data_IF_983190846743
#
_entry.id   IF_983190846743
#
_cell.length_a   1.000
_cell.length_b   1.000
_cell.length_c   1.000
_cell.angle_alpha   90.00
_cell.angle_beta   90.00
_cell.angle_gamma   90.00
#
_symmetry.space_group_name_H-M   'P 1'
#
loop_
_entity.id
_entity.type
_entity.pdbx_description
1 polymer ?
#
# COMPACT_ATOMS: atom_id res chain seq x y z
N UNK A 1 -2.98 8.92 7.12
CA UNK A 1 -1.77 8.52 8.10
C UNK A 1 -2.70 8.75 9.70
N UNK A 2 -2.44 8.06 10.25
CA UNK A 2 -3.15 7.81 11.57
C UNK A 2 -2.71 6.64 12.59
N UNK A 3 -3.05 6.76 13.91
CA UNK A 3 -2.57 5.95 14.81
C UNK A 3 -2.67 4.73 14.38
N UNK A 4 -1.76 3.23 15.15
CA UNK A 4 -2.00 2.32 15.09
C UNK A 4 -3.26 2.11 15.49
N UNK A 5 -4.23 0.67 14.89
CA UNK A 5 -4.96 0.16 15.26
C UNK A 5 -6.59 1.24 15.14
N UNK A 6 -6.69 2.20 14.34
CA UNK A 6 -7.51 2.55 14.15
C UNK A 6 -8.69 1.92 12.80
N UNK A 7 -8.28 0.94 12.55
CA UNK A 7 -8.58 0.12 10.81
C UNK A 7 -8.38 1.06 9.82
N UNK A 8 -7.36 1.42 9.46
CA UNK A 8 -6.72 1.72 8.06
C UNK A 8 -7.25 0.46 6.98
N UNK A 9 -6.68 -0.18 7.35
CA UNK A 9 -7.07 -1.85 6.53
C UNK A 9 -8.68 -1.86 6.21
N UNK A 10 -9.14 -1.62 7.52
CA UNK A 10 -10.52 -2.21 7.22
C UNK A 10 -11.76 -1.27 6.71
N UNK A 11 -10.68 -0.07 6.60
CA UNK A 11 -11.65 1.35 5.61
C UNK A 11 -11.23 0.91 3.90
N UNK A 12 -10.64 0.22 4.14
CA UNK A 12 -9.91 -0.15 2.44
C UNK A 12 -10.92 -1.11 1.84
N UNK A 13 -11.05 -1.94 3.07
CA UNK A 13 -12.08 -3.57 2.60
C UNK A 13 -13.70 -3.35 2.15
N UNK A 14 -13.43 -1.82 3.17
CA UNK A 14 -14.84 -1.50 3.07
C UNK A 14 -15.50 -0.71 1.78
N UNK A 15 -14.54 -0.15 1.41
CA UNK A 15 -14.51 1.17 0.27
C UNK A 15 -14.58 0.00 -0.70
N UNK A 16 -13.25 -0.84 -0.74
CA UNK A 16 -14.07 -1.53 -2.04
C UNK A 16 -14.79 -2.19 -2.31
N UNK A 17 -15.36 -3.18 -0.89
CA UNK A 17 -16.36 -4.03 -0.75
C UNK A 17 -18.05 -2.86 -1.80
N UNK A 18 -18.16 -2.14 -0.66
CA UNK A 18 -19.00 -0.87 -1.18
C UNK A 18 -18.95 -0.78 -2.22
N UNK A 19 -17.74 -0.50 -3.42
CA UNK A 19 -17.65 0.25 -4.44
C UNK A 19 -17.75 -1.28 -5.47
N UNK A 20 -17.40 -2.30 -4.93
CA UNK A 20 -17.32 -3.36 -5.80
C UNK A 20 -16.15 -3.68 -7.01
N UNK A 21 -15.40 -2.89 -5.85
CA UNK A 21 -13.84 -3.18 -7.44
C UNK A 21 -12.30 -3.76 -5.94
N UNK A 22 -11.40 -4.14 -6.71
CA UNK A 22 -10.71 -4.94 -6.65
C UNK A 22 -9.48 -4.14 -5.33
N UNK A 23 -9.62 -5.31 -4.00
CA UNK A 23 -8.26 -5.01 -3.09
C UNK A 23 -7.20 -5.54 -3.08
N UNK A 24 -5.95 -5.31 -3.63
CA UNK A 24 -4.78 -5.93 -2.82
C UNK A 24 -3.91 -5.26 -1.98
N UNK A 25 -3.85 -5.59 -0.89
CA UNK A 25 -3.59 -5.47 0.49
C UNK A 25 -1.79 -5.81 0.71
N UNK A 26 -0.92 -4.68 0.96
CA UNK A 26 0.46 -5.36 0.94
C UNK A 26 0.69 -4.21 2.49
N UNK A 27 1.67 -5.11 3.37
CA UNK A 27 2.51 -4.39 4.64
C UNK A 27 3.42 -4.71 4.11
N UNK A 28 4.22 -3.76 3.57
CA UNK A 28 5.61 -3.62 3.28
C UNK A 28 6.84 -3.92 4.18
N UNK A 29 6.62 -3.91 5.38
CA UNK A 29 8.01 -4.30 6.77
C UNK A 29 8.27 -5.47 6.43
N UNK A 30 7.13 -6.38 5.65
CA UNK A 30 7.83 -8.05 5.32
C UNK A 30 8.28 -7.89 4.46
N UNK A 31 8.15 -6.77 3.14
CA UNK A 31 9.10 -7.13 1.76
C UNK A 31 10.68 -6.78 2.10
N UNK A 32 11.39 -7.68 1.18
CA UNK A 32 12.83 -7.29 0.69
C UNK A 32 12.77 -6.66 -0.37
N UNK A 33 13.76 -5.95 -0.85
CA UNK A 33 13.84 -4.53 -1.98
C UNK A 33 13.59 -6.02 -3.16
N UNK A 34 13.88 -7.23 -3.29
CA UNK A 34 13.87 -8.14 -4.34
C UNK A 34 12.55 -8.37 -4.65
N UNK A 35 11.96 -9.00 -3.58
CA UNK A 35 10.69 -9.29 -3.69
C UNK A 35 9.19 -8.18 -3.84
N UNK A 36 9.72 -7.04 -3.55
CA UNK A 36 8.89 -5.48 -3.98
C UNK A 36 9.36 -5.22 -5.42
N UNK A 37 10.48 -5.08 -5.85
CA UNK A 37 11.12 -4.70 -7.13
C UNK A 37 11.09 -5.99 -8.58
N UNK A 38 11.12 -6.73 -8.03
CA UNK A 38 12.05 -7.71 -9.08
C UNK A 38 13.26 -8.41 -8.66
N UNK A 39 13.98 -9.65 -9.61
CA UNK A 39 15.01 -10.09 -9.39
C UNK A 39 15.50 -9.58 -10.67
N UNK A 40 16.83 -9.15 -10.66
CA UNK A 40 17.37 -8.83 -11.95
C UNK A 40 17.77 -10.19 -12.33
N UNK A 41 17.38 -9.72 -13.73
CA UNK A 41 18.49 -11.15 -14.93
C UNK A 41 18.86 -10.50 -16.35
N UNK A 42 20.01 -11.24 -16.53
CA UNK A 42 20.47 -11.09 -17.87
C UNK A 42 19.65 -11.56 -19.13
N UNK A 43 19.73 -10.34 -20.15
CA UNK A 43 19.01 -10.55 -21.76
C UNK A 43 20.00 -10.40 -22.63
N UNK A 44 19.51 -10.96 -23.68
CA UNK A 44 20.40 -10.77 -24.58
C UNK A 44 19.88 -10.13 -25.68
N UNK A 45 19.96 -8.72 -25.87
CA UNK A 45 19.25 -8.22 -27.24
C UNK A 45 20.22 -7.38 -28.16
N UNK A 46 19.38 -7.33 -29.34
CA UNK A 46 20.19 -6.58 -30.63
C UNK A 46 20.07 -5.80 -30.73
N UNK A 47 21.01 -4.76 -30.93
CA UNK A 47 20.85 -3.13 -30.76
C UNK A 47 21.85 -3.04 -32.30
N UNK A 48 21.35 -2.52 -33.11
CA UNK A 48 22.00 -1.85 -34.05
C UNK A 48 22.89 -2.72 -34.67
N UNK A 49 22.22 -4.15 -35.16
CA UNK A 49 22.51 -5.61 -35.34
C UNK A 49 24.45 -5.91 -34.70
N UNK A 50 24.28 -5.38 -33.53
CA UNK A 50 25.49 -5.99 -32.40
C UNK A 50 24.60 -6.39 -31.10
N UNK A 51 25.04 -7.69 -30.79
CA UNK A 51 24.69 -8.58 -29.38
C UNK A 51 24.97 -7.48 -28.18
N UNK A 52 23.89 -7.45 -27.31
CA UNK A 52 24.50 -6.91 -26.04
C UNK A 52 23.33 -7.37 -24.98
N UNK A 53 24.42 -8.09 -23.58
CA UNK A 53 23.93 -8.39 -23.10
C UNK A 53 23.07 -6.80 -21.83
N UNK A 54 21.97 -7.04 -21.25
CA UNK A 54 21.04 -6.24 -20.23
C UNK A 54 21.13 -7.09 -19.64
N UNK A 55 20.58 -5.84 -18.63
CA UNK A 55 20.23 -6.40 -17.07
C UNK A 55 18.31 -6.15 -16.76
N UNK A 56 17.67 -7.13 -17.34
CA UNK A 56 16.14 -6.95 -16.87
C UNK A 56 15.64 -7.16 -15.36
N UNK A 57 14.59 -7.09 -14.97
CA UNK A 57 14.06 -7.06 -13.60
C UNK A 57 12.68 -8.21 -13.77
N UNK A 58 12.57 -9.34 -13.07
CA UNK A 58 11.14 -10.04 -12.85
C UNK A 58 10.16 -9.09 -12.88
N UNK A 59 8.97 -9.17 -13.10
CA UNK A 59 7.66 -8.46 -12.30
C UNK A 59 7.63 -8.27 -10.99
N UNK A 60 7.60 -7.37 -10.42
CA UNK A 60 7.57 -7.06 -9.29
C UNK A 60 6.21 -8.32 -8.51
N UNK A 61 6.20 -8.43 -7.43
CA UNK A 61 5.12 -9.23 -6.95
C UNK A 61 4.14 -8.28 -6.47
N UNK A 62 4.27 -7.48 -6.04
CA UNK A 62 3.48 -6.26 -6.05
C UNK A 62 2.04 -5.77 -7.11
N UNK A 63 3.07 -5.61 -8.31
CA UNK A 63 2.24 -5.26 -9.66
C UNK A 63 1.58 -6.61 -9.55
N UNK A 64 2.05 -7.74 -9.80
CA UNK A 64 1.67 -9.41 -10.36
C UNK A 64 0.49 -9.48 -9.32
N UNK A 65 0.28 -9.20 -8.45
CA UNK A 65 -0.84 -9.29 -7.31
C UNK A 65 -2.24 -8.07 -8.11
N UNK A 66 -1.85 -7.39 -8.65
CA UNK A 66 -2.46 -6.56 -9.43
C UNK A 66 -3.28 -6.76 -10.61
N UNK A 67 -2.05 -7.88 -11.01
CA UNK A 67 -2.53 -8.76 -12.61
C UNK A 67 -3.35 -9.71 -12.36
N UNK A 68 -3.43 -10.89 -11.05
CA UNK A 68 -4.10 -11.52 -10.68
C UNK A 68 -5.60 -11.42 -10.61
N UNK A 69 -5.95 -9.71 -9.66
CA UNK A 69 -7.11 -9.35 -9.32
C UNK A 69 -7.71 -9.11 -10.49
N UNK A 70 -7.26 -8.67 -11.42
CA UNK A 70 -7.84 -8.63 -12.90
C UNK A 70 -8.04 -9.37 -13.73
N UNK A 71 -7.42 -10.56 -13.48
CA UNK A 71 -7.95 -12.16 -14.20
C UNK A 71 -8.93 -12.62 -13.16
N UNK A 72 -9.22 -12.28 -12.13
CA UNK A 72 -10.34 -12.61 -11.49
C UNK A 72 -11.92 -11.95 -11.55
N UNK A 73 -11.64 -10.58 -12.77
CA UNK A 73 -12.72 -9.74 -12.88
C UNK A 73 -13.30 -8.98 -12.04
N UNK A 74 -11.79 -8.50 -11.84
CA UNK A 74 -11.86 -7.13 -10.91
C UNK A 74 -10.94 -5.81 -12.04
N UNK A 75 -11.07 -5.38 -12.98
CA UNK A 75 -10.71 -4.62 -13.78
C UNK A 75 -10.11 -3.04 -12.76
N UNK A 76 -10.61 -2.85 -11.78
CA UNK A 76 -10.76 -1.48 -10.79
C UNK A 76 -10.91 -1.97 -9.56
N UNK A 77 -9.75 -1.39 -8.78
CA UNK A 77 -9.46 -1.52 -7.62
C UNK A 77 -8.11 -0.42 -6.95
N UNK A 78 -8.02 -0.80 -5.66
CA UNK A 78 -6.86 -0.22 -4.63
C UNK A 78 -6.17 -1.31 -4.95
N UNK A 79 -4.57 -0.61 -4.70
CA UNK A 79 -3.50 -1.50 -3.99
C UNK A 79 -2.74 -0.61 -2.78
N UNK A 80 -3.50 -0.80 -2.27
CA UNK A 80 -2.89 -0.69 -0.31
C UNK A 80 -2.13 -0.75 -0.06
N UNK A 81 -0.78 -0.17 0.74
CA UNK A 81 0.13 -0.35 1.34
C UNK A 81 0.19 -0.04 2.23
N UNK A 82 0.43 -0.76 3.53
CA UNK A 82 0.30 -0.77 4.89
C UNK A 82 1.86 -0.23 5.00
N UNK A 83 1.56 0.21 6.39
CA UNK A 83 3.06 0.87 7.34
C UNK A 83 4.24 1.17 6.55
N UNK A 84 4.28 2.31 5.10
CA UNK A 84 4.68 3.04 4.31
C UNK A 84 6.19 3.17 5.03
N UNK A 85 5.86 4.33 5.90
CA UNK A 85 6.98 4.90 6.47
C UNK A 85 7.67 3.83 7.72
N UNK A 86 7.26 2.88 7.34
CA UNK A 86 8.40 1.99 8.25
C UNK A 86 9.41 0.88 7.34
N UNK A 87 9.03 1.19 5.80
CA UNK A 87 9.96 0.48 5.12
C UNK A 87 11.94 0.66 5.22
N UNK A 88 12.50 -0.29 5.11
CA UNK A 88 14.08 -0.19 5.20
C UNK A 88 14.34 0.96 4.77
N UNK A 89 15.77 1.40 4.77
CA UNK A 89 16.80 2.31 4.57
C UNK A 89 16.84 2.29 2.76
N UNK A 90 16.78 0.85 2.52
CA UNK A 90 17.35 0.14 1.28
C UNK A 90 16.13 0.26 -0.24
N UNK A 91 14.77 0.13 0.53
CA UNK A 91 13.57 0.01 -0.23
C UNK A 91 13.05 1.43 -0.34
N UNK A 92 12.87 2.26 0.79
CA UNK A 92 12.53 3.56 0.77
C UNK A 92 12.29 4.75 -0.23
N UNK A 93 13.50 4.78 -0.93
CA UNK A 93 13.55 5.69 -2.26
C UNK A 93 13.19 4.99 -3.18
N UNK A 94 13.00 3.58 -3.61
CA UNK A 94 12.27 3.23 -5.14
C UNK A 94 10.71 2.96 -4.30
N UNK A 95 10.23 2.83 -2.98
CA UNK A 95 8.83 2.62 -2.73
C UNK A 95 8.69 4.51 -2.70
N UNK A 96 8.80 5.07 -2.70
CA UNK A 96 8.67 7.02 -3.13
C UNK A 96 8.56 7.11 -4.33
N UNK A 97 9.30 6.12 -5.47
CA UNK A 97 9.48 6.82 -6.36
C UNK A 97 8.20 5.87 -7.19
N UNK A 98 8.03 4.98 -6.15
CA UNK A 98 6.54 3.81 -7.01
C UNK A 98 5.23 4.81 -6.66
N UNK A 99 5.72 5.57 -5.66
CA UNK A 99 4.01 6.30 -5.15
C UNK A 99 3.73 7.24 -5.85
N UNK A 100 4.59 7.81 -6.18
CA UNK A 100 4.73 9.31 -7.73
C UNK A 100 4.76 8.31 -8.87
N UNK A 101 5.50 7.23 -9.64
CA UNK A 101 5.15 7.47 -10.73
C UNK A 101 3.96 6.30 -11.26
N UNK A 102 3.72 5.17 -10.15
CA UNK A 102 3.03 4.31 -10.23
C UNK A 102 3.78 2.58 -10.79
N UNK A 103 5.24 2.84 -10.91
CA UNK A 103 6.05 1.95 -11.39
C UNK A 103 7.12 1.37 -10.91
N UNK A 104 7.35 0.20 -10.97
CA UNK A 104 8.54 -0.74 -10.56
C UNK A 104 9.22 -0.79 -12.07
N UNK A 105 10.47 0.04 -11.91
CA UNK A 105 11.56 -0.19 -13.23
C UNK A 105 10.36 0.07 -14.39
N UNK A 106 10.42 -0.55 -15.85
CA UNK A 106 9.60 -0.86 -17.12
C UNK A 106 7.71 -1.08 -16.70
N UNK A 107 7.59 -1.84 -15.59
CA UNK A 107 6.34 -2.01 -14.94
C UNK A 107 5.52 -1.19 -14.37
N UNK A 108 4.39 -1.06 -15.22
CA UNK A 108 3.26 0.21 -14.42
C UNK A 108 2.42 -0.81 -13.42
N UNK A 109 1.91 -0.33 -12.83
CA UNK A 109 0.36 -0.60 -12.33
C UNK A 109 -0.26 -0.46 -13.22
N UNK A 110 -1.68 -1.11 -13.76
CA UNK A 110 -2.82 -0.96 -14.62
C UNK A 110 -3.41 0.15 -14.45
N UNK A 111 -4.04 0.44 -15.16
CA UNK A 111 -5.33 1.52 -15.35
C UNK A 111 -6.19 0.92 -14.71
N UNK A 112 -6.78 2.09 -14.08
CA UNK A 112 -7.81 1.48 -13.13
C UNK A 112 -7.58 1.01 -11.48
N UNK A 113 -6.33 1.09 -11.31
CA UNK A 113 -5.76 0.91 -9.98
C UNK A 113 -5.41 2.03 -8.85
N UNK A 114 -5.90 2.51 -8.06
CA UNK A 114 -5.18 3.38 -7.30
C UNK A 114 -4.62 2.87 -6.16
N UNK A 115 -3.15 3.54 -6.02
CA UNK A 115 -2.27 3.76 -4.89
C UNK A 115 -2.53 4.12 -3.93
N UNK A 116 -2.46 3.36 -2.76
CA UNK A 116 -3.02 4.09 -1.04
C UNK A 116 -2.11 3.78 -0.59
N UNK A 117 -1.31 4.69 0.39
CA UNK A 117 -0.37 4.36 1.14
C UNK A 117 -1.03 4.50 1.95
N UNK A 118 -0.66 3.29 3.40
CA UNK A 118 -0.90 4.14 5.24
C UNK A 118 0.34 4.03 5.84
N UNK A 119 0.40 4.80 6.92
CA UNK A 119 1.69 4.74 7.99
C UNK A 119 1.09 5.45 9.23
N UNK A 120 1.74 5.45 10.44
CA UNK A 120 1.78 5.64 11.52
C UNK A 120 2.29 6.81 11.92
N UNK A 121 1.89 7.81 12.43
CA UNK A 121 2.98 9.10 12.99
C UNK A 121 4.30 8.65 13.77
N UNK A 122 5.20 9.40 13.95
CA UNK A 122 6.70 8.74 14.66
C UNK A 122 6.49 8.79 15.92
N UNK A 123 5.62 9.21 16.81
CA UNK A 123 4.84 9.17 18.26
C UNK A 123 4.49 7.70 18.45
N UNK A 124 4.03 6.74 17.42
CA UNK A 124 3.65 5.89 17.88
C UNK A 124 4.77 4.54 17.59
N UNK A 125 5.75 5.15 16.76
CA UNK A 125 7.04 4.07 16.55
C UNK A 125 8.06 4.84 16.10
N UNK A 126 9.19 4.31 16.98
CA UNK A 126 10.55 4.61 16.93
C UNK A 126 11.09 4.54 15.18
N UNK A 127 10.58 3.47 14.44
CA UNK A 127 11.48 3.14 13.40
C UNK A 127 11.27 3.94 12.16
N UNK A 128 9.90 4.76 12.45
CA UNK A 128 9.21 5.45 11.36
C UNK A 128 9.73 7.04 11.00
N UNK A 129 9.74 6.91 9.90
CA UNK A 129 10.70 8.03 8.77
C UNK A 129 9.80 9.15 8.43
N UNK A 130 10.42 10.36 8.72
CA UNK A 130 9.50 11.35 7.84
C UNK A 130 9.15 11.22 6.45
N UNK A 131 8.54 11.11 5.94
CA UNK A 131 8.23 11.61 4.07
C UNK A 131 8.91 12.81 3.97
N UNK A 132 10.09 12.76 3.37
CA UNK A 132 10.29 14.30 2.73
C UNK A 132 9.19 15.22 1.70
N UNK A 133 9.29 16.67 2.56
CA UNK A 133 8.36 17.75 2.16
C UNK A 133 8.26 16.99 0.27
N UNK A 134 9.14 16.83 -0.06
CA UNK A 134 9.11 17.10 -1.92
C UNK A 134 8.03 15.89 -2.11
N UNK A 135 7.76 14.79 -1.65
CA UNK A 135 7.32 13.26 -1.91
C UNK A 135 5.86 14.22 -1.41
N UNK A 136 5.45 14.54 -0.20
CA UNK A 136 4.42 15.01 -0.12
C UNK A 136 3.25 15.86 -0.96
N UNK A 137 4.23 16.77 -1.83
CA UNK A 137 3.55 17.57 -2.79
C UNK A 137 2.81 16.52 -3.59
N UNK A 138 3.32 15.47 -4.00
CA UNK A 138 2.93 14.72 -5.17
C UNK A 138 1.60 13.12 -4.82
N UNK A 139 1.59 13.66 -3.38
CA UNK A 139 0.28 12.49 -3.10
C UNK A 139 -0.62 13.11 -1.79
N UNK A 140 -1.68 12.49 -2.35
CA UNK A 140 -2.98 13.49 -0.87
C UNK A 140 -2.54 13.32 0.10
N UNK A 141 -2.39 13.50 0.96
CA UNK A 141 -2.30 13.02 2.45
C UNK A 141 -3.81 13.32 3.15
N UNK A 142 -3.92 12.60 3.76
CA UNK A 142 -5.29 12.35 4.71
C UNK A 142 -4.77 11.95 5.95
N UNK A 143 -5.12 12.96 7.12
CA UNK A 143 -5.08 12.26 8.33
C UNK A 143 -6.38 11.56 9.00
N UNK A 144 -6.16 10.47 9.39
CA UNK A 144 -7.10 10.06 10.43
C UNK A 144 -7.48 9.56 11.50
N UNK A 145 -8.38 10.26 12.44
CA UNK A 145 -8.28 10.33 13.92
C UNK A 145 -9.10 9.35 14.18
N UNK A 146 -9.45 8.56 15.50
CA UNK A 146 -10.20 7.86 16.38
C UNK A 146 -11.15 8.59 16.51
N UNK A 147 -13.00 8.25 15.76
CA UNK A 147 -13.87 9.08 16.59
C UNK A 147 -14.89 7.35 17.15
N UNK A 148 -15.10 7.67 18.39
CA UNK A 148 -15.22 6.75 19.38
C UNK A 148 -17.21 7.04 18.85
N UNK A 149 -17.98 7.88 18.41
CA UNK A 149 -19.12 7.61 18.31
C UNK A 149 -19.48 7.08 16.82
N UNK A 150 -18.42 7.34 15.59
CA UNK A 150 -18.22 6.63 14.53
C UNK A 150 -17.75 5.35 14.90
N UNK A 151 -16.98 5.32 15.43
CA UNK A 151 -16.93 3.62 15.58
C UNK A 151 -17.89 2.90 16.47
N UNK A 152 -18.83 3.19 17.27
CA UNK A 152 -19.71 2.88 18.01
C UNK A 152 -20.83 2.23 16.89
N UNK A 153 -21.45 3.39 15.93
CA UNK A 153 -22.27 3.29 14.53
C UNK A 153 -21.78 2.14 13.58
N UNK A 154 -20.35 1.84 13.51
CA UNK A 154 -19.52 1.05 12.72
C UNK A 154 -19.99 -0.71 13.39
N UNK A 155 -19.41 -0.38 14.68
CA UNK A 155 -19.45 -1.75 15.34
C UNK A 155 -20.98 -2.27 15.64
N UNK A 156 -21.93 -1.51 15.68
CA UNK A 156 -23.41 -1.90 15.55
C UNK A 156 -23.75 -2.42 14.54
N UNK A 157 -23.80 -1.90 13.19
CA UNK A 157 -24.04 -2.28 12.22
C UNK A 157 -22.90 -3.88 11.56
N UNK A 158 -21.86 -3.86 12.46
CA UNK A 158 -20.91 -5.02 12.04
C UNK A 158 -21.49 -6.52 13.14
N UNK A 159 -22.74 -5.78 14.21
CA UNK A 159 -23.11 -6.54 15.29
C UNK A 159 -22.05 -7.42 16.39
N UNK A 160 -21.21 -6.16 16.62
CA UNK A 160 -20.27 -6.34 17.72
C UNK A 160 -20.70 -6.76 18.76
N UNK A 161 -20.49 -7.54 19.63
CA UNK A 161 -21.36 -8.14 20.80
C UNK A 161 -21.41 -6.39 21.94
N UNK A 162 -22.20 -6.28 22.60
CA UNK A 162 -22.20 -5.25 23.18
C UNK A 162 -21.56 -5.17 24.73
N UNK A 163 -20.86 -5.84 25.34
CA UNK A 163 -20.23 -5.52 26.23
C UNK A 163 -18.96 -4.81 25.50
N UNK A 164 -18.12 -5.37 24.35
CA UNK A 164 -17.30 -4.54 24.03
C UNK A 164 -17.37 -2.89 23.58
N UNK A 165 -18.50 -2.83 23.09
CA UNK A 165 -19.06 -1.12 23.10
C UNK A 165 -18.98 -0.75 24.57
N UNK A 166 -19.13 -1.37 25.48
CA UNK A 166 -18.75 -0.79 26.44
C UNK A 166 -17.68 -0.22 27.23
N UNK A 167 -16.80 -1.01 26.98
CA UNK A 167 -15.37 -1.13 27.44
C UNK A 167 -14.62 0.37 26.88
N UNK A 168 -14.73 0.84 25.71
CA UNK A 168 -14.49 1.75 25.17
C UNK A 168 -14.65 3.35 25.83
N UNK A 169 -15.44 3.01 26.97
CA UNK A 169 -15.79 4.54 28.48
C UNK A 169 -14.73 4.16 29.12
N UNK A 170 -13.82 3.21 29.36
CA UNK A 170 -12.99 3.33 30.52
C UNK A 170 -11.78 3.69 30.59
N UNK A 171 -11.22 4.31 29.13
CA UNK A 171 -9.91 4.78 28.68
C UNK A 171 -10.06 6.10 27.74
N UNK A 172 -10.65 6.84 28.59
CA UNK A 172 -10.74 8.57 28.07
C UNK A 172 -10.87 9.24 29.48
#
# INVERSE_FOLDING_TARGET
>A
MGPPGIGKTQIMEQIAEECKIGLVAYTITHHTRQSAVGLPFIKEMEFAGKEYSITEYTMSEIIASVYRKIEEGCPEGILFIDEINCVSETLAPTMLQFLQCKTFGNQAVPAGWVIVAAGNPPEYNKSVRDFDIVTLDRVRRMDIEPDLPVWKDYARAAHIHSAILKIGRAHV
#
